data_IF_850035159182
#
_entry.id   IF_850035159182
#
_cell.length_a   1.000
_cell.length_b   1.000
_cell.length_c   1.000
_cell.angle_alpha   90.00
_cell.angle_beta   90.00
_cell.angle_gamma   90.00
#
_symmetry.space_group_name_H-M   'P 1'
#
loop_
_entity.id
_entity.type
_entity.pdbx_description
1 polymer ?
#
# COMPACT_ATOMS: atom_id res chain seq x y z
N UNK A 1 24.20 -8.15 31.12
CA UNK A 1 23.52 -6.82 30.31
C UNK A 1 22.09 -7.26 29.87
N UNK A 2 21.44 -8.33 29.79
CA UNK A 2 19.65 -8.61 29.58
C UNK A 2 18.94 -7.28 30.31
N UNK A 3 19.13 -8.15 31.44
CA UNK A 3 18.14 -6.81 32.85
C UNK A 3 18.39 -5.58 32.45
N UNK A 4 19.83 -4.95 31.55
CA UNK A 4 19.93 -3.16 31.65
C UNK A 4 18.98 -2.61 30.60
N UNK A 5 18.68 -3.74 29.19
CA UNK A 5 17.44 -3.15 28.38
C UNK A 5 16.61 -3.86 28.25
N UNK A 6 16.10 -4.54 29.82
CA UNK A 6 14.61 -4.58 30.10
C UNK A 6 14.48 -6.37 29.02
N UNK A 7 15.25 -7.08 29.01
CA UNK A 7 15.28 -8.33 28.08
C UNK A 7 15.31 -9.50 28.91
N UNK A 8 14.21 -10.29 29.23
CA UNK A 8 14.38 -11.72 29.95
C UNK A 8 15.61 -12.56 29.63
N UNK A 9 16.46 -13.04 30.63
CA UNK A 9 17.80 -13.89 29.90
C UNK A 9 17.48 -14.96 29.41
N UNK A 10 16.02 -15.44 29.31
CA UNK A 10 15.20 -16.67 28.25
C UNK A 10 14.86 -15.93 27.03
N UNK A 11 15.07 -14.76 26.28
CA UNK A 11 15.07 -14.59 25.24
C UNK A 11 15.73 -15.11 24.47
N UNK A 12 14.93 -15.65 23.15
CA UNK A 12 14.89 -16.27 22.30
C UNK A 12 14.15 -15.18 20.83
N UNK A 13 15.81 -15.36 19.49
CA UNK A 13 14.99 -15.01 18.26
C UNK A 13 13.29 -16.04 17.74
N UNK A 14 12.06 -15.47 17.65
CA UNK A 14 11.28 -15.90 17.23
C UNK A 14 11.57 -16.68 15.58
N UNK A 15 11.01 -17.48 15.60
CA UNK A 15 11.36 -18.23 14.05
C UNK A 15 10.28 -17.66 13.33
N UNK A 16 10.63 -17.16 11.78
CA UNK A 16 9.90 -16.80 11.30
C UNK A 16 8.30 -17.38 11.11
N UNK A 17 8.29 -18.45 11.37
CA UNK A 17 6.76 -18.95 11.21
C UNK A 17 5.99 -18.81 12.02
N UNK A 18 6.77 -18.46 13.65
CA UNK A 18 6.00 -17.86 14.85
C UNK A 18 5.69 -16.55 14.53
N UNK A 19 6.63 -16.01 13.96
CA UNK A 19 5.98 -14.71 13.98
C UNK A 19 4.85 -13.92 12.75
N UNK A 20 4.67 -15.24 11.88
CA UNK A 20 3.86 -15.17 10.87
C UNK A 20 2.45 -15.43 11.80
N UNK A 21 2.08 -16.65 12.43
CA UNK A 21 0.95 -17.30 13.10
C UNK A 21 0.65 -16.08 14.16
N UNK A 22 1.63 -15.15 14.75
CA UNK A 22 1.42 -14.12 15.84
C UNK A 22 0.75 -12.65 15.30
N UNK A 23 1.39 -12.49 13.90
CA UNK A 23 0.84 -11.30 13.11
C UNK A 23 -0.79 -11.62 13.06
N UNK A 24 -0.99 -12.89 12.45
CA UNK A 24 -2.59 -13.75 11.95
C UNK A 24 -3.25 -13.73 13.13
N UNK A 25 -3.01 -13.47 14.37
CA UNK A 25 -3.52 -13.57 15.72
C UNK A 25 -3.84 -12.07 15.86
N UNK A 26 -2.90 -11.45 15.66
CA UNK A 26 -3.10 -10.05 16.27
C UNK A 26 -4.23 -9.46 15.27
N UNK A 27 -3.85 -9.77 13.94
CA UNK A 27 -4.62 -9.12 12.45
C UNK A 27 -6.20 -9.31 12.81
N UNK A 28 -6.16 -10.84 13.39
CA UNK A 28 -8.11 -11.19 13.69
C UNK A 28 -8.45 -10.74 14.70
N UNK A 29 -7.76 -10.44 16.15
CA UNK A 29 -8.19 -9.89 17.28
C UNK A 29 -8.77 -8.31 17.00
N UNK A 30 -7.52 -7.79 16.25
CA UNK A 30 -7.84 -6.51 15.74
C UNK A 30 -8.98 -5.95 15.18
N UNK A 31 -9.24 -6.63 13.84
CA UNK A 31 -10.48 -6.24 13.18
C UNK A 31 -11.90 -6.78 13.91
N UNK A 32 -11.78 -8.24 14.53
CA UNK A 32 -12.90 -8.63 15.57
C UNK A 32 -13.40 -7.12 16.46
N UNK A 33 -12.30 -6.85 17.33
CA UNK A 33 -12.67 -5.21 18.09
C UNK A 33 -12.98 -4.54 17.56
N UNK A 34 -12.47 -3.92 16.10
CA UNK A 34 -13.43 -3.07 15.19
C UNK A 34 -14.73 -3.20 14.83
N UNK A 35 -15.25 -4.26 14.27
CA UNK A 35 -16.37 -5.28 13.96
C UNK A 35 -17.08 -4.87 15.68
N UNK A 36 -17.04 -5.39 16.79
CA UNK A 36 -17.65 -4.92 17.72
C UNK A 36 -18.05 -3.54 17.98
N UNK A 37 -16.94 -2.75 17.75
CA UNK A 37 -16.80 -1.40 18.25
C UNK A 37 -18.14 -0.91 17.38
N UNK A 38 -18.42 -1.30 16.34
CA UNK A 38 -20.02 -0.98 15.28
C UNK A 38 -19.18 0.94 14.64
N UNK A 39 -17.65 0.61 14.86
CA UNK A 39 -17.35 2.14 13.80
C UNK A 39 -17.85 2.23 12.44
N UNK A 40 -18.53 3.27 12.09
CA UNK A 40 -18.92 3.95 11.18
C UNK A 40 -17.98 4.14 10.27
N UNK A 41 -16.77 4.88 10.60
CA UNK A 41 -15.79 4.96 9.93
C UNK A 41 -14.98 4.04 9.25
N UNK A 42 -14.72 2.92 9.97
CA UNK A 42 -14.75 1.34 9.81
C UNK A 42 -14.95 0.80 8.77
N UNK A 43 -16.17 0.74 9.16
CA UNK A 43 -17.30 0.42 8.08
C UNK A 43 -17.29 0.96 6.67
N UNK A 44 -16.97 1.97 6.57
CA UNK A 44 -16.51 2.71 5.08
C UNK A 44 -15.43 2.34 5.08
N UNK A 45 -14.50 2.17 5.43
CA UNK A 45 -13.18 1.80 5.00
C UNK A 45 -13.32 0.54 4.78
N UNK A 46 -13.87 -0.43 5.30
CA UNK A 46 -14.27 -1.71 4.96
C UNK A 46 -15.20 -1.79 3.54
N UNK A 47 -16.61 -0.84 3.14
CA UNK A 47 -16.99 -0.58 1.99
C UNK A 47 -16.05 -0.51 1.06
N UNK A 48 -15.49 0.50 1.29
CA UNK A 48 -14.41 0.76 -0.22
C UNK A 48 -13.37 0.22 -0.15
N UNK A 49 -12.60 -0.38 0.50
CA UNK A 49 -11.38 -1.29 0.37
C UNK A 49 -11.20 -3.09 0.08
N UNK A 50 -12.21 -3.59 0.81
CA UNK A 50 -12.86 -4.66 0.91
C UNK A 50 -13.12 -5.47 -0.11
N UNK A 51 -12.20 -5.91 -1.47
CA UNK A 51 -12.46 -6.50 -2.73
C UNK A 51 -13.35 -7.77 -2.58
N UNK A 52 -14.38 -7.61 -2.53
CA UNK A 52 -15.17 -9.20 -2.20
C UNK A 52 -15.64 -9.70 -0.93
N UNK A 53 -16.30 -10.85 -0.97
CA UNK A 53 -16.69 -11.11 0.62
C UNK A 53 -15.76 -11.22 1.53
N UNK A 54 -14.40 -11.28 1.36
CA UNK A 54 -13.35 -11.93 2.45
C UNK A 54 -12.79 -10.03 3.23
N UNK A 55 -12.07 -10.19 4.13
CA UNK A 55 -11.41 -9.50 4.74
C UNK A 55 -10.10 -9.32 4.23
N UNK A 56 -9.78 -10.56 3.01
CA UNK A 56 -8.22 -10.23 3.13
C UNK A 56 -7.93 -8.97 2.26
N UNK A 57 -8.00 -8.67 1.21
CA UNK A 57 -7.90 -7.25 0.85
C UNK A 57 -7.13 -6.50 2.15
N UNK A 58 -8.21 -6.29 3.08
CA UNK A 58 -8.21 -5.48 3.94
C UNK A 58 -6.61 -5.81 4.96
N UNK A 59 -6.56 -7.00 4.99
CA UNK A 59 -5.14 -7.40 5.57
C UNK A 59 -4.09 -7.42 5.22
N UNK A 60 -3.90 -7.68 3.48
CA UNK A 60 -2.91 -7.45 2.78
C UNK A 60 -2.85 -5.86 2.41
N UNK A 61 -3.68 -4.91 2.77
CA UNK A 61 -3.11 -3.45 2.78
C UNK A 61 -2.45 -2.97 4.31
N UNK A 62 -2.76 -3.26 5.06
CA UNK A 62 -2.44 -3.61 6.49
C UNK A 62 -1.43 -3.72 6.83
N UNK A 63 -0.94 -4.93 6.18
CA UNK A 63 0.66 -5.74 5.58
C UNK A 63 1.55 -5.16 5.21
N UNK A 64 1.04 -4.43 4.14
CA UNK A 64 1.55 -3.71 3.47
C UNK A 64 2.32 -2.38 4.31
N UNK A 65 1.57 -1.43 4.67
CA UNK A 65 1.20 -0.34 5.16
C UNK A 65 1.91 -0.45 6.69
N UNK A 66 2.18 -1.59 7.23
CA UNK A 66 2.79 -2.33 8.55
C UNK A 66 4.23 -2.15 7.92
N UNK A 67 4.78 -3.19 6.96
CA UNK A 67 5.91 -3.37 6.72
C UNK A 67 6.42 -1.96 5.74
N UNK A 68 5.53 -1.17 5.24
CA UNK A 68 6.39 0.08 4.68
C UNK A 68 6.79 1.13 6.10
N UNK A 69 5.83 1.19 7.37
CA UNK A 69 6.42 2.10 8.34
C UNK A 69 6.87 1.15 8.65
N UNK A 70 7.50 0.18 9.19
CA UNK A 70 8.21 -0.46 9.44
C UNK A 70 9.73 -0.75 8.85
N UNK A 71 10.08 -0.25 7.34
CA UNK A 71 10.79 -0.14 7.05
C UNK A 71 11.76 1.74 7.60
N UNK A 72 11.07 2.42 7.85
CA UNK A 72 11.38 3.40 8.40
C UNK A 72 12.10 3.39 9.94
N UNK A 73 12.69 4.50 10.29
CA UNK A 73 13.88 4.65 11.58
C UNK A 73 12.54 4.98 12.39
N UNK A 74 11.52 5.12 12.33
CA UNK A 74 10.52 5.71 13.22
C UNK A 74 9.29 6.13 12.98
N UNK A 75 9.32 4.44 12.77
CA UNK A 75 7.62 4.33 11.87
C UNK A 75 6.34 5.17 12.43
N UNK A 76 5.70 5.48 13.99
CA UNK A 76 4.91 5.88 14.23
C UNK A 76 5.00 7.46 13.71
N UNK A 77 6.39 8.57 13.64
CA UNK A 77 6.56 9.52 13.25
C UNK A 77 6.04 9.65 11.55
N UNK A 78 6.45 8.62 11.20
CA UNK A 78 6.51 8.40 9.46
C UNK A 78 4.85 8.24 8.97
N UNK A 79 4.12 7.55 9.67
CA UNK A 79 2.22 7.64 9.80
C UNK A 79 1.74 8.80 9.81
N UNK A 80 2.54 9.39 11.04
CA UNK A 80 1.54 10.66 11.35
C UNK A 80 1.87 11.95 10.70
N UNK A 81 3.14 11.59 9.78
CA UNK A 81 3.90 12.68 8.40
C UNK A 81 2.94 12.02 7.69
N UNK A 82 2.64 10.73 7.01
CA UNK A 82 1.65 10.84 6.18
C UNK A 82 0.32 10.92 6.18
N UNK A 83 -0.08 10.75 7.37
CA UNK A 83 -1.57 11.62 7.46
C UNK A 83 -1.46 13.17 7.50
N UNK A 84 -0.75 13.78 7.93
CA UNK A 84 -0.30 14.65 7.72
C UNK A 84 -0.57 15.19 6.36
N UNK A 85 0.37 14.58 5.64
CA UNK A 85 -0.09 15.17 4.05
C UNK A 85 -0.92 15.25 3.25
N UNK A 86 -2.07 14.01 3.86
CA UNK A 86 -3.77 14.36 3.28
C UNK A 86 -4.60 15.29 4.11
N UNK A 87 -4.43 16.03 4.91
CA UNK A 87 -5.19 16.37 5.61
C UNK A 87 -5.28 17.93 4.95
N UNK A 88 -4.54 17.96 4.55
CA UNK A 88 -4.33 19.77 3.62
C UNK A 88 -4.78 19.36 2.23
N UNK A 89 -6.30 19.14 1.87
CA UNK A 89 -6.74 18.82 0.50
C UNK A 89 -7.26 19.47 -0.11
N UNK A 90 -6.98 20.69 0.01
CA UNK A 90 -6.97 22.07 -1.26
C UNK A 90 -6.56 21.10 -2.51
N UNK A 91 -7.44 21.75 -3.85
CA UNK A 91 -7.07 21.34 -5.07
C UNK A 91 -5.61 22.11 -5.57
N UNK A 92 -5.03 22.99 -5.10
CA UNK A 92 -3.38 23.45 -5.04
C UNK A 92 -2.39 22.67 -4.40
N UNK A 93 -3.02 22.44 -2.93
CA UNK A 93 -1.91 21.96 -2.88
C UNK A 93 -1.82 20.36 -2.96
N UNK A 94 -2.78 19.53 -3.38
CA UNK A 94 -2.53 18.09 -4.07
C UNK A 94 -1.78 18.35 -5.32
N UNK A 95 -2.05 18.99 -6.10
CA UNK A 95 -1.78 19.25 -7.38
C UNK A 95 0.02 19.41 -7.36
N UNK A 96 0.27 20.37 -6.31
CA UNK A 96 1.62 20.50 -5.80
C UNK A 96 2.48 19.27 -4.89
N UNK A 97 1.84 18.14 -4.38
CA UNK A 97 2.11 17.43 -4.05
C UNK A 97 3.07 16.72 -4.69
N UNK A 98 4.04 15.99 -4.11
CA UNK A 98 5.48 15.13 -4.22
C UNK A 98 4.53 13.91 -5.13
N UNK A 99 3.91 13.21 -4.54
CA UNK A 99 3.16 12.00 -5.10
C UNK A 99 2.05 12.00 -6.54
N UNK A 100 1.44 13.48 -6.28
CA UNK A 100 0.87 13.80 -7.40
C UNK A 100 1.60 14.12 -8.32
N UNK A 101 2.69 14.70 -8.45
CA UNK A 101 3.62 14.98 -9.19
C UNK A 101 4.19 13.27 -9.79
N UNK A 102 4.73 12.21 -9.25
CA UNK A 102 5.12 11.21 -9.80
C UNK A 102 3.89 10.28 -10.03
N UNK A 103 2.76 10.36 -9.52
CA UNK A 103 2.07 9.95 -10.33
C UNK A 103 1.44 10.41 -11.85
N UNK A 104 1.61 11.82 -12.10
CA UNK A 104 1.81 12.49 -13.52
C UNK A 104 2.34 12.05 -14.39
N UNK A 105 3.71 11.73 -13.38
CA UNK A 105 4.77 11.61 -14.63
C UNK A 105 4.72 9.94 -14.90
N UNK A 106 4.65 8.91 -14.36
CA UNK A 106 3.92 7.61 -14.62
C UNK A 106 2.86 7.35 -15.75
N UNK A 107 1.79 8.29 -15.77
CA UNK A 107 0.84 8.12 -16.59
C UNK A 107 1.46 8.40 -18.08
N UNK A 108 1.97 9.66 -17.93
CA UNK A 108 2.67 10.38 -18.77
C UNK A 108 3.54 9.39 -19.73
N UNK A 109 4.53 8.79 -18.36
CA UNK A 109 5.38 7.66 -19.59
C UNK A 109 4.72 6.80 -20.05
N UNK A 110 3.63 5.93 -19.51
CA UNK A 110 2.39 5.19 -20.00
C UNK A 110 2.15 5.17 -21.10
N UNK A 111 1.49 6.40 -21.39
CA UNK A 111 1.16 6.74 -22.60
C UNK A 111 1.86 7.23 -23.59
N UNK A 112 2.96 7.50 -23.36
CA UNK A 112 4.32 7.66 -24.44
C UNK A 112 4.24 6.42 -24.85
N UNK A 113 4.39 5.35 -23.31
CA UNK A 113 5.29 4.40 -24.66
C UNK A 113 3.34 3.29 -25.12
N UNK A 114 2.52 3.74 -24.81
CA UNK A 114 1.53 2.98 -25.49
C UNK A 114 1.17 3.66 -26.72
N UNK A 115 1.69 5.01 -27.03
CA UNK A 115 1.39 5.71 -28.70
C UNK A 115 2.80 5.29 -29.59
N UNK A 116 3.98 4.81 -28.65
CA UNK A 116 4.83 4.82 -29.48
C UNK A 116 4.58 2.83 -30.47
N UNK A 117 4.25 1.49 -29.43
CA UNK A 117 3.66 0.96 -29.71
C UNK A 117 2.73 0.54 -30.76
N UNK A 118 1.39 1.88 -30.70
CA UNK A 118 0.61 1.86 -31.69
C UNK A 118 1.23 2.76 -32.91
N UNK A 119 1.94 3.24 -32.44
CA UNK A 119 2.99 3.87 -33.98
C UNK A 119 3.91 2.74 -34.68
N UNK A 120 4.59 2.51 -34.07
CA UNK A 120 5.20 1.09 -34.64
C UNK A 120 4.51 0.03 -35.32
N UNK A 121 2.92 -0.41 -34.34
CA UNK A 121 1.83 -1.30 -35.11
C UNK A 121 1.67 -0.74 -36.70
N UNK A 122 1.28 0.82 -36.35
CA UNK A 122 1.10 0.99 -37.54
C UNK A 122 1.78 1.09 -38.93
N UNK A 123 3.35 1.20 -38.59
CA UNK A 123 4.49 1.23 -39.36
C UNK A 123 4.14 -0.56 -40.10
N UNK A 124 4.35 -1.21 -39.33
CA UNK A 124 4.53 -2.47 -39.18
C UNK A 124 3.00 -3.03 -40.38
N UNK A 125 1.68 -2.10 -40.37
CA UNK A 125 0.51 -2.84 -41.18
C UNK A 125 0.80 -1.83 -42.21
N UNK A 126 1.69 -0.73 -42.49
CA UNK A 126 1.78 0.03 -43.74
C UNK A 126 3.17 -0.39 -44.77
N UNK A 127 3.64 -1.48 -44.20
CA UNK A 127 5.05 -1.74 -44.70
C UNK A 127 4.37 -2.54 -46.13
N UNK A 128 5.11 -2.81 -47.01
CA UNK A 128 4.81 -3.12 -48.32
C UNK A 128 4.87 -5.18 -47.73
N UNK A 129 4.06 -6.06 -47.98
CA UNK A 129 3.67 -7.39 -47.64
C UNK A 129 2.73 -7.35 -46.20
N UNK A 130 2.63 -5.98 -45.77
CA UNK A 130 2.10 -6.05 -44.49
C UNK A 130 0.44 -6.90 -44.29
N UNK A 131 -0.06 -7.06 -43.55
CA UNK A 131 -0.96 -8.22 -43.17
C UNK A 131 -2.68 -7.43 -43.77
N UNK A 132 -2.56 -5.97 -43.90
CA UNK A 132 -3.69 -5.56 -44.85
C UNK A 132 -3.10 -4.74 -45.93
N UNK A 133 -2.94 -5.15 -46.76
CA UNK A 133 -2.76 -4.64 -48.17
C UNK A 133 -3.46 -5.49 -48.86
#
# INVERSE_FOLDING_TARGET
YFHLIGLDPGYRTGEEGELKLLKEDVMKELLENYYIKDDKKFKYFIECYASGKTDDGIKELIYSLYNAAMSNPYPDTWLEECIDSYKNTDLESVKSSEWMNLLWKNITEDLCQAKELITQARSFCNAPGGPYL
#
